data_IF_559114799368
#
_entry.id   IF_559114799368
#
_cell.length_a   1.000
_cell.length_b   1.000
_cell.length_c   1.000
_cell.angle_alpha   90.00
_cell.angle_beta   90.00
_cell.angle_gamma   90.00
#
_symmetry.space_group_name_H-M   'P 1'
#
loop_
_entity.id
_entity.type
_entity.pdbx_description
1 polymer ?
#
# COMPACT_ATOMS: atom_id res chain seq x y z
N UNK A 1 77.22 -74.42 145.68
CA UNK A 1 78.74 -73.41 145.37
C UNK A 1 77.53 -71.85 145.01
N UNK A 2 77.78 -71.06 145.88
CA UNK A 2 78.77 -69.58 146.16
C UNK A 2 78.61 -68.64 144.71
N UNK A 3 78.45 -67.74 145.63
CA UNK A 3 78.32 -66.15 144.81
C UNK A 3 78.91 -65.93 143.51
N UNK A 4 79.48 -65.33 143.00
CA UNK A 4 80.27 -64.60 141.83
C UNK A 4 81.39 -64.29 142.55
N UNK A 5 81.49 -63.46 143.74
CA UNK A 5 82.90 -62.75 144.30
C UNK A 5 83.63 -64.02 144.96
N UNK A 6 83.21 -65.01 145.23
CA UNK A 6 83.93 -66.23 145.63
C UNK A 6 84.80 -67.26 144.75
N UNK A 7 83.77 -67.21 143.61
CA UNK A 7 84.51 -67.36 142.20
C UNK A 7 85.58 -66.74 141.43
N UNK A 8 85.47 -65.17 141.29
CA UNK A 8 86.61 -64.72 141.32
C UNK A 8 87.31 -64.49 141.99
N UNK A 9 87.64 -64.48 143.47
CA UNK A 9 88.75 -64.96 144.14
C UNK A 9 89.32 -66.56 144.37
N UNK A 10 88.50 -67.31 143.75
CA UNK A 10 89.42 -68.32 143.24
C UNK A 10 90.17 -68.30 141.85
N UNK A 11 89.41 -67.64 141.00
CA UNK A 11 90.15 -67.53 139.69
C UNK A 11 91.51 -66.99 140.14
N UNK A 12 91.71 -65.43 140.67
CA UNK A 12 92.57 -64.61 141.20
C UNK A 12 93.57 -65.37 141.57
N UNK A 13 92.90 -66.44 142.75
CA UNK A 13 94.44 -67.13 143.12
C UNK A 13 94.96 -67.97 142.22
N UNK A 14 94.22 -68.68 141.40
CA UNK A 14 94.68 -69.95 140.82
C UNK A 14 95.62 -68.69 139.10
N UNK A 15 95.41 -67.81 138.97
CA UNK A 15 96.19 -66.69 137.84
C UNK A 15 97.18 -65.87 139.07
N UNK A 16 97.60 -65.64 139.97
CA UNK A 16 98.48 -65.14 141.21
C UNK A 16 99.35 -66.37 140.97
N UNK A 17 99.14 -67.86 141.62
CA UNK A 17 99.93 -68.81 141.48
C UNK A 17 100.74 -69.44 139.80
N UNK A 18 100.10 -69.00 138.73
CA UNK A 18 100.39 -69.29 137.76
C UNK A 18 101.34 -68.33 136.84
N UNK A 19 101.39 -66.84 137.57
CA UNK A 19 102.27 -66.25 137.35
C UNK A 19 103.80 -65.72 138.02
N UNK A 20 103.89 -66.72 139.52
CA UNK A 20 104.82 -66.92 140.25
C UNK A 20 105.53 -68.38 139.13
N UNK A 21 105.08 -69.55 139.18
CA UNK A 21 105.76 -70.56 138.32
C UNK A 21 106.21 -70.29 136.74
N UNK A 22 105.98 -68.91 136.31
CA UNK A 22 106.25 -68.68 134.73
C UNK A 22 105.24 -69.60 133.73
N UNK A 23 104.63 -69.96 133.93
CA UNK A 23 103.45 -70.65 132.89
C UNK A 23 102.63 -69.20 132.67
N UNK A 24 102.89 -69.17 130.95
CA UNK A 24 102.39 -68.37 130.32
C UNK A 24 100.51 -69.05 130.22
N UNK A 25 99.41 -67.49 130.20
CA UNK A 25 97.78 -67.71 130.41
C UNK A 25 97.70 -68.50 129.19
N UNK A 26 98.20 -68.97 128.54
CA UNK A 26 97.41 -70.00 127.75
C UNK A 26 97.66 -71.09 127.46
N UNK A 27 98.39 -71.78 128.73
CA UNK A 27 98.69 -73.12 128.77
C UNK A 27 97.44 -73.84 129.63
N UNK A 28 96.64 -73.15 130.34
CA UNK A 28 95.88 -73.06 131.26
C UNK A 28 94.58 -73.72 131.01
N UNK A 29 93.84 -72.99 130.17
CA UNK A 29 92.93 -72.71 129.70
C UNK A 29 92.10 -74.10 128.34
N UNK A 30 91.47 -74.61 128.54
CA UNK A 30 90.90 -75.53 127.25
C UNK A 30 90.58 -75.05 125.86
N UNK A 31 90.57 -75.50 125.34
CA UNK A 31 90.53 -75.25 123.61
C UNK A 31 88.67 -74.52 122.86
N UNK A 32 87.86 -74.84 124.16
CA UNK A 32 86.47 -74.87 123.79
C UNK A 32 86.19 -73.27 124.22
N UNK A 33 86.69 -72.39 125.02
CA UNK A 33 86.44 -71.52 126.05
C UNK A 33 87.08 -70.02 125.30
N UNK A 34 87.89 -70.07 124.47
CA UNK A 34 88.48 -69.24 123.81
C UNK A 34 87.89 -68.27 122.75
N UNK A 35 86.62 -68.38 122.79
CA UNK A 35 85.52 -67.27 121.74
C UNK A 35 85.12 -66.79 122.61
N UNK A 36 84.40 -66.56 123.95
CA UNK A 36 84.07 -65.85 125.04
C UNK A 36 84.83 -64.28 125.00
N UNK A 37 86.33 -64.62 125.24
CA UNK A 37 87.19 -63.42 125.47
C UNK A 37 86.90 -62.24 124.33
N UNK A 38 85.89 -62.34 123.60
CA UNK A 38 85.69 -61.32 122.49
C UNK A 38 84.73 -60.08 122.81
N UNK A 39 83.66 -60.59 123.87
CA UNK A 39 82.48 -59.63 123.80
C UNK A 39 82.48 -58.87 125.32
N UNK A 40 83.43 -59.09 126.47
CA UNK A 40 83.82 -58.08 127.13
C UNK A 40 84.25 -56.72 126.91
N UNK A 41 85.57 -56.90 125.94
CA UNK A 41 85.83 -55.91 125.49
C UNK A 41 85.05 -54.77 125.06
N UNK A 42 84.05 -54.90 124.55
CA UNK A 42 82.80 -53.66 123.93
C UNK A 42 82.34 -53.12 125.23
N UNK A 43 81.93 -53.95 126.22
CA UNK A 43 81.13 -53.52 127.44
C UNK A 43 82.17 -52.49 128.17
N UNK A 44 83.33 -53.03 128.49
CA UNK A 44 84.27 -51.63 129.03
C UNK A 44 84.51 -50.41 128.25
N UNK A 45 84.91 -50.40 126.61
CA UNK A 45 84.63 -48.97 125.97
C UNK A 45 83.15 -48.75 126.13
N UNK A 46 81.63 -49.48 125.95
CA UNK A 46 80.98 -48.40 126.24
C UNK A 46 80.13 -48.04 128.03
N UNK A 47 81.13 -48.52 129.13
CA UNK A 47 81.01 -47.91 130.38
C UNK A 47 81.88 -46.72 130.36
N UNK A 48 83.11 -46.62 129.87
CA UNK A 48 83.97 -44.72 129.21
C UNK A 48 82.81 -44.11 128.75
N UNK A 49 82.24 -44.96 127.31
CA UNK A 49 81.36 -44.16 126.52
C UNK A 49 80.35 -42.90 127.50
N UNK A 50 79.50 -43.88 128.27
CA UNK A 50 78.56 -43.50 129.56
C UNK A 50 79.59 -42.58 130.30
N UNK A 51 80.74 -42.71 130.45
CA UNK A 51 81.30 -41.35 131.79
C UNK A 51 81.73 -40.39 131.13
N UNK A 52 81.84 -40.87 129.63
CA UNK A 52 82.60 -39.70 129.13
C UNK A 52 81.03 -38.67 128.63
N UNK A 53 79.87 -39.59 128.16
CA UNK A 53 78.46 -38.77 128.11
C UNK A 53 77.99 -37.82 129.28
N UNK A 54 78.14 -38.12 130.53
CA UNK A 54 77.93 -38.05 132.10
C UNK A 54 78.65 -36.66 132.05
N UNK A 55 79.93 -36.24 131.95
CA UNK A 55 80.76 -35.28 131.64
C UNK A 55 80.36 -34.67 130.76
N UNK A 56 79.83 -34.43 129.40
CA UNK A 56 79.53 -33.89 128.33
C UNK A 56 78.33 -33.06 129.00
N UNK A 57 77.11 -34.20 129.81
CA UNK A 57 76.23 -33.56 130.01
C UNK A 57 75.77 -32.59 130.60
N UNK A 58 76.86 -32.78 132.05
CA UNK A 58 77.22 -31.95 133.10
C UNK A 58 77.89 -30.40 132.53
N UNK A 59 79.06 -30.81 131.86
CA UNK A 59 79.35 -29.44 130.83
C UNK A 59 78.39 -28.63 130.06
N UNK A 60 77.30 -29.64 129.18
CA UNK A 60 76.02 -29.30 128.43
C UNK A 60 75.43 -28.36 129.09
N UNK A 61 74.79 -28.63 130.71
CA UNK A 61 74.04 -28.11 131.81
C UNK A 61 75.25 -26.85 132.02
N UNK A 62 76.45 -26.56 132.46
CA UNK A 62 76.88 -25.61 132.69
C UNK A 62 77.21 -24.91 132.00
N UNK A 63 77.07 -25.27 130.52
CA UNK A 63 77.26 -24.39 129.09
C UNK A 63 75.82 -23.49 128.82
N UNK A 64 74.86 -24.42 129.59
CA UNK A 64 73.54 -23.79 129.10
C UNK A 64 73.11 -22.62 130.46
N UNK A 65 73.75 -22.65 131.37
CA UNK A 65 73.61 -22.01 132.33
C UNK A 65 74.44 -20.81 132.03
N UNK A 66 75.58 -20.92 131.65
CA UNK A 66 76.66 -19.83 131.04
C UNK A 66 75.54 -19.37 130.05
N UNK A 67 75.36 -20.10 128.88
CA UNK A 67 74.32 -19.23 128.48
C UNK A 67 73.16 -18.72 128.17
N UNK A 68 72.40 -19.20 129.58
CA UNK A 68 71.58 -18.13 129.76
C UNK A 68 71.58 -16.75 130.77
N UNK A 69 73.01 -16.84 131.10
CA UNK A 69 73.45 -16.03 131.54
C UNK A 69 73.56 -15.25 130.06
N UNK A 70 74.53 -15.25 129.19
CA UNK A 70 74.47 -14.83 127.98
C UNK A 70 73.63 -13.75 127.40
N UNK A 71 72.31 -14.69 127.51
CA UNK A 71 70.90 -14.57 126.93
C UNK A 71 70.27 -13.45 127.95
N UNK A 72 70.31 -13.44 129.18
CA UNK A 72 70.23 -12.59 130.11
C UNK A 72 70.74 -10.91 129.54
N UNK A 73 72.05 -11.59 129.47
CA UNK A 73 73.33 -10.12 129.55
C UNK A 73 73.14 -9.46 127.73
N UNK A 74 72.49 -10.69 126.93
CA UNK A 74 72.05 -9.76 125.39
C UNK A 74 70.59 -9.25 125.24
N UNK A 75 69.72 -9.61 126.45
CA UNK A 75 68.51 -9.18 126.25
C UNK A 75 68.61 -7.61 127.04
N UNK A 76 69.30 -7.78 128.29
CA UNK A 76 69.44 -6.30 128.65
C UNK A 76 70.38 -5.35 127.68
N UNK A 77 71.28 -6.03 127.08
CA UNK A 77 71.82 -4.98 125.96
C UNK A 77 71.30 -4.86 124.81
N UNK A 78 69.65 -5.56 124.71
CA UNK A 78 68.78 -5.29 123.84
C UNK A 78 67.83 -3.90 124.16
N UNK A 79 67.50 -4.32 125.36
CA UNK A 79 66.73 -2.95 125.93
C UNK A 79 67.65 -1.56 126.58
N UNK A 80 68.62 -1.62 126.26
CA UNK A 80 69.93 -0.62 126.40
C UNK A 80 70.67 0.23 125.19
N UNK A 81 70.21 -0.30 124.03
CA UNK A 81 70.22 -0.03 122.62
C UNK A 81 70.17 1.73 122.51
N UNK A 82 70.82 1.93 122.48
CA UNK A 82 71.38 3.48 121.75
C UNK A 82 70.40 4.06 121.04
N UNK A 83 69.91 4.95 120.95
CA UNK A 83 69.02 6.32 120.68
C UNK A 83 69.05 6.01 119.03
N UNK A 84 70.00 5.87 118.54
CA UNK A 84 70.80 5.65 117.14
C UNK A 84 70.09 4.86 116.53
N UNK A 85 69.61 3.46 117.27
CA UNK A 85 69.33 1.85 116.48
C UNK A 85 67.76 2.73 116.30
N UNK A 86 66.88 3.13 117.30
CA UNK A 86 65.75 3.19 117.09
C UNK A 86 65.34 4.56 116.05
N UNK A 87 66.32 5.54 115.89
CA UNK A 87 66.05 6.38 114.82
C UNK A 87 66.37 5.54 113.19
N UNK A 88 67.38 4.61 113.26
CA UNK A 88 67.62 4.13 111.93
C UNK A 88 66.29 3.15 111.31
N UNK A 89 65.16 2.87 112.40
CA UNK A 89 64.45 1.76 112.16
C UNK A 89 62.99 3.20 111.64
N UNK A 90 63.00 4.06 112.10
CA UNK A 90 62.26 4.59 112.04
C UNK A 90 62.41 5.49 110.48
N UNK A 91 63.84 5.80 110.08
CA UNK A 91 64.58 6.41 109.01
C UNK A 91 64.07 4.80 107.92
N UNK A 92 64.10 3.70 108.10
CA UNK A 92 63.91 2.46 107.20
C UNK A 92 61.94 2.25 107.28
N UNK A 93 61.51 2.92 107.70
CA UNK A 93 59.60 2.97 107.82
C UNK A 93 59.34 4.42 107.19
N UNK A 94 60.16 5.43 106.98
CA UNK A 94 60.16 6.66 106.38
C UNK A 94 60.48 6.32 104.60
N UNK A 95 61.75 5.83 104.84
CA UNK A 95 61.97 5.24 103.13
C UNK A 95 60.93 4.62 102.64
N UNK A 96 60.48 3.06 103.24
CA UNK A 96 59.58 2.39 102.44
C UNK A 96 58.17 2.99 102.41
N UNK A 97 57.83 4.07 103.08
CA UNK A 97 56.58 4.98 103.05
C UNK A 97 57.03 5.87 101.64
N UNK A 98 58.46 6.58 101.44
CA UNK A 98 58.83 7.42 100.31
C UNK A 98 58.23 6.50 99.16
N UNK A 99 58.96 4.97 99.16
CA UNK A 99 59.27 3.80 98.22
C UNK A 99 58.03 3.90 98.26
N UNK A 100 56.93 3.53 98.70
CA UNK A 100 55.36 3.26 98.13
C UNK A 100 54.58 5.08 98.01
N UNK A 101 54.60 5.74 98.31
CA UNK A 101 54.33 6.80 98.02
C UNK A 101 54.64 7.13 96.29
N UNK A 102 56.00 6.88 96.07
CA UNK A 102 56.49 7.63 94.80
C UNK A 102 56.34 6.03 93.37
N UNK A 103 56.06 5.20 93.85
CA UNK A 103 55.20 4.12 93.29
C UNK A 103 53.92 3.88 92.95
N UNK A 104 52.90 4.31 94.14
CA UNK A 104 51.62 4.37 93.80
C UNK A 104 51.49 6.09 93.18
N UNK A 105 52.51 6.98 92.77
CA UNK A 105 52.42 8.34 92.34
C UNK A 105 52.77 7.88 90.58
N UNK A 106 53.90 6.68 90.72
CA UNK A 106 54.02 6.25 89.04
C UNK A 106 53.55 5.46 88.92
N UNK A 107 52.44 4.79 89.25
CA UNK A 107 51.35 3.86 88.77
C UNK A 107 50.26 4.78 88.43
N UNK A 108 50.31 6.15 89.39
CA UNK A 108 48.70 6.63 89.16
C UNK A 108 49.09 8.05 87.15
N UNK A 109 50.43 8.09 87.29
CA UNK A 109 50.79 8.55 86.42
C UNK A 109 50.87 7.71 84.84
N UNK A 110 51.40 6.47 85.32
CA UNK A 110 51.79 5.69 84.14
C UNK A 110 49.63 5.43 83.47
N UNK A 111 48.80 5.20 84.54
CA UNK A 111 47.51 5.29 84.26
C UNK A 111 46.86 6.01 83.69
N UNK A 112 47.20 7.67 84.13
CA UNK A 112 46.96 8.52 83.71
C UNK A 112 47.73 8.62 82.20
N UNK A 113 48.66 8.46 81.78
CA UNK A 113 49.08 9.03 80.80
C UNK A 113 48.50 7.59 79.12
N UNK A 114 48.64 6.14 79.89
CA UNK A 114 47.60 5.34 79.33
C UNK A 114 46.02 5.72 78.97
N UNK A 115 45.56 6.48 79.53
CA UNK A 115 44.35 6.83 79.41
C UNK A 115 44.19 8.22 78.53
N UNK A 116 45.45 8.97 78.54
CA UNK A 116 45.61 10.07 77.93
C UNK A 116 46.05 9.20 76.14
N UNK A 117 46.62 8.46 76.00
CA UNK A 117 46.79 7.86 74.60
C UNK A 117 45.71 6.99 74.21
N UNK A 118 44.74 6.45 75.14
CA UNK A 118 43.66 5.84 74.81
C UNK A 118 42.78 6.79 74.01
N UNK A 119 42.99 7.85 74.79
CA UNK A 119 41.82 9.03 74.41
C UNK A 119 42.49 10.09 73.39
N UNK A 120 43.63 9.89 72.82
CA UNK A 120 43.95 10.68 71.55
C UNK A 120 44.29 9.62 70.91
N UNK A 121 44.12 8.26 70.93
CA UNK A 121 43.85 7.42 69.19
C UNK A 121 42.48 7.14 69.28
N UNK A 122 41.24 7.66 70.28
CA UNK A 122 40.20 7.72 69.79
C UNK A 122 39.96 8.64 69.41
N UNK A 123 40.43 9.99 69.60
CA UNK A 123 40.29 11.34 68.61
C UNK A 123 40.82 11.50 67.63
N UNK A 124 41.82 10.59 66.96
CA UNK A 124 42.41 10.87 66.22
C UNK A 124 41.82 9.30 65.27
N UNK A 125 41.10 8.32 65.28
CA UNK A 125 40.13 7.58 64.56
C UNK A 125 38.65 8.50 64.84
N UNK A 126 38.19 8.97 64.99
CA UNK A 126 36.79 10.18 65.18
C UNK A 126 37.43 10.88 63.97
N UNK A 127 39.01 11.71 64.16
CA UNK A 127 39.08 12.76 62.78
C UNK A 127 39.62 11.77 61.82
N UNK A 128 39.96 10.26 61.63
CA UNK A 128 40.60 9.86 60.46
C UNK A 128 38.54 9.95 59.58
N UNK A 129 37.65 8.90 60.13
CA UNK A 129 36.38 8.85 59.96
C UNK A 129 35.67 9.94 59.57
N UNK A 130 36.36 11.36 60.25
CA UNK A 130 35.56 13.15 59.93
C UNK A 130 36.05 12.54 58.26
N UNK A 131 37.76 13.16 58.35
CA UNK A 131 38.36 13.51 56.90
C UNK A 131 37.90 12.56 55.68
N UNK A 132 37.16 11.30 56.22
CA UNK A 132 36.80 10.26 54.90
C UNK A 132 35.35 10.46 54.88
N UNK A 133 34.34 11.12 55.68
CA UNK A 133 33.25 11.68 55.63
C UNK A 133 33.49 13.38 54.61
N UNK A 134 34.24 13.93 55.22
CA UNK A 134 34.46 15.08 54.14
C UNK A 134 34.87 14.94 52.60
N UNK A 135 35.52 14.35 52.60
CA UNK A 135 36.24 13.99 51.09
C UNK A 135 35.15 13.02 50.34
N UNK A 136 34.27 11.89 50.99
CA UNK A 136 32.57 11.30 50.60
C UNK A 136 31.85 12.42 49.96
N UNK A 137 31.83 13.21 50.90
CA UNK A 137 31.05 14.92 50.79
C UNK A 137 31.88 15.63 49.43
N UNK A 138 32.46 16.42 49.96
CA UNK A 138 33.47 17.01 48.25
C UNK A 138 32.86 16.31 47.02
N UNK A 139 33.04 14.57 47.00
CA UNK A 139 33.11 13.90 45.44
C UNK A 139 31.67 13.89 45.22
N UNK A 140 30.75 13.79 46.20
CA UNK A 140 29.35 13.89 46.01
C UNK A 140 28.87 15.50 45.26
N UNK A 141 29.03 16.21 46.14
CA UNK A 141 29.30 17.49 45.80
C UNK A 141 29.47 18.01 44.19
N UNK A 142 30.80 17.23 43.45
CA UNK A 142 31.09 17.49 42.53
C UNK A 142 30.40 16.53 41.63
N UNK A 143 30.14 15.79 41.72
CA UNK A 143 29.69 14.54 41.06
C UNK A 143 27.35 15.29 40.76
N UNK A 144 27.05 15.66 41.47
CA UNK A 144 26.09 17.08 41.70
C UNK A 144 25.84 17.83 40.91
N UNK A 145 27.46 18.35 41.08
CA UNK A 145 27.30 19.58 40.51
C UNK A 145 27.70 19.34 38.47
N UNK A 146 28.40 18.15 38.10
CA UNK A 146 28.52 17.70 36.99
C UNK A 146 27.14 17.24 36.37
N UNK A 147 26.16 16.63 36.66
CA UNK A 147 24.89 15.85 36.73
C UNK A 147 23.97 17.34 36.32
N UNK A 148 24.04 18.11 37.67
CA UNK A 148 23.43 19.57 37.38
C UNK A 148 22.98 19.89 35.83
N UNK A 149 24.84 20.21 35.10
CA UNK A 149 25.44 20.58 34.29
C UNK A 149 24.90 19.64 32.95
N UNK A 150 24.63 18.66 33.12
CA UNK A 150 23.75 17.69 31.96
C UNK A 150 22.74 18.10 32.07
N UNK A 151 21.93 17.63 33.23
CA UNK A 151 20.79 18.51 33.14
C UNK A 151 20.44 19.78 32.01
N UNK A 152 21.31 20.16 32.52
CA UNK A 152 21.03 21.74 31.67
C UNK A 152 21.07 21.70 30.09
N UNK A 153 22.02 20.98 30.05
CA UNK A 153 23.09 20.56 28.70
C UNK A 153 21.64 20.04 27.88
N UNK A 154 20.44 18.86 28.70
CA UNK A 154 19.66 18.06 28.21
C UNK A 154 18.73 18.80 27.87
N UNK A 155 18.00 19.93 28.61
CA UNK A 155 17.07 20.90 28.62
C UNK A 155 17.47 21.66 27.63
N UNK A 156 18.38 21.96 27.42
CA UNK A 156 18.49 23.06 26.33
C UNK A 156 18.54 22.25 25.13
N UNK A 157 18.92 21.09 24.61
CA UNK A 157 18.54 20.08 23.60
C UNK A 157 17.49 19.68 23.30
N UNK A 158 16.55 19.46 24.54
CA UNK A 158 15.35 19.44 23.96
C UNK A 158 14.34 20.48 23.74
N UNK A 159 14.80 21.40 24.35
CA UNK A 159 13.88 23.06 24.06
C UNK A 159 13.87 23.20 22.55
N UNK A 160 15.87 22.86 21.88
CA UNK A 160 15.87 22.76 20.58
C UNK A 160 15.81 21.62 19.42
N UNK A 161 15.14 20.55 20.20
CA UNK A 161 14.37 19.65 19.32
C UNK A 161 13.10 20.13 19.11
N UNK A 162 12.46 20.58 20.30
CA UNK A 162 11.20 20.84 19.93
C UNK A 162 10.65 22.30 19.13
N UNK A 163 11.55 22.73 19.22
CA UNK A 163 11.82 24.28 18.19
C UNK A 163 11.85 23.74 16.70
N UNK A 164 13.05 22.59 16.58
CA UNK A 164 12.85 22.51 14.96
C UNK A 164 11.58 21.64 14.42
N UNK A 165 11.01 20.95 15.57
CA UNK A 165 9.88 19.87 15.65
C UNK A 165 8.65 20.87 15.12
N UNK A 166 8.56 22.29 15.96
CA UNK A 166 7.43 22.76 15.65
C UNK A 166 7.69 23.49 14.14
N UNK A 167 8.86 23.87 13.83
CA UNK A 167 9.16 24.69 12.67
C UNK A 167 8.78 23.80 11.45
N UNK A 168 9.11 22.27 11.59
CA UNK A 168 8.97 21.57 10.87
C UNK A 168 7.09 20.87 10.59
N UNK A 169 6.52 21.09 11.54
CA UNK A 169 5.42 20.79 11.76
C UNK A 169 4.31 22.25 11.27
N UNK A 170 5.07 23.74 11.39
CA UNK A 170 4.45 24.23 10.76
C UNK A 170 4.66 24.42 8.89
N UNK A 171 5.61 23.62 8.83
CA UNK A 171 6.12 23.68 7.53
C UNK A 171 5.36 22.43 6.34
N UNK A 172 5.06 21.78 7.40
CA UNK A 172 4.27 20.50 6.53
C UNK A 172 2.72 20.80 6.58
N UNK A 173 2.17 21.57 7.34
CA UNK A 173 1.11 22.05 7.78
C UNK A 173 0.52 22.53 6.59
N UNK A 174 1.32 23.67 6.21
CA UNK A 174 1.43 24.35 4.96
C UNK A 174 1.44 24.01 3.75
N UNK A 175 2.64 22.92 3.85
CA UNK A 175 2.35 22.18 2.78
C UNK A 175 1.52 21.24 1.91
N UNK A 176 0.58 21.29 3.08
CA UNK A 176 -0.19 20.40 3.18
C UNK A 176 -1.94 20.99 2.57
N UNK A 177 -2.14 22.24 3.37
CA UNK A 177 -3.41 23.37 3.14
C UNK A 177 -2.53 23.53 1.27
N UNK A 178 -1.62 24.01 0.73
CA UNK A 178 -1.19 24.31 -0.77
C UNK A 178 -1.47 23.22 -1.69
N UNK A 179 -1.52 21.63 -0.91
CA UNK A 179 -1.72 20.98 -2.02
C UNK A 179 -3.07 20.64 -1.98
N UNK A 180 -4.00 21.14 -0.62
CA UNK A 180 -5.58 20.99 -0.41
C UNK A 180 -6.26 21.62 -1.59
N UNK A 181 -5.27 22.87 -1.80
CA UNK A 181 -5.92 23.58 -2.49
C UNK A 181 -6.17 23.46 -3.86
N UNK A 182 -4.31 23.09 -4.22
CA UNK A 182 -4.12 22.85 -5.39
C UNK A 182 -5.14 21.14 -6.28
N UNK A 183 -5.26 20.53 -5.00
CA UNK A 183 -6.67 19.33 -5.26
C UNK A 183 -8.03 20.11 -5.59
N UNK A 184 -8.56 21.02 -4.44
CA UNK A 184 -9.78 21.34 -5.39
C UNK A 184 -9.96 22.22 -6.30
N UNK A 185 -8.97 22.84 -6.91
CA UNK A 185 -8.69 23.54 -8.10
C UNK A 185 -8.50 22.22 -9.04
N UNK A 186 -8.08 21.47 -9.03
CA UNK A 186 -7.82 20.45 -10.15
C UNK A 186 -9.40 19.82 -10.33
N UNK A 187 -10.01 18.97 -9.44
CA UNK A 187 -11.20 18.76 -9.25
C UNK A 187 -12.17 19.55 -9.61
N UNK A 188 -12.03 20.33 -9.27
CA UNK A 188 -12.80 21.68 -9.87
C UNK A 188 -13.20 21.52 -11.62
N UNK A 189 -11.57 21.95 -12.47
CA UNK A 189 -11.13 22.02 -13.30
C UNK A 189 -12.04 20.44 -14.17
N UNK A 190 -11.54 19.61 -13.57
CA UNK A 190 -12.17 18.06 -13.68
C UNK A 190 -13.37 17.81 -14.66
N UNK A 191 -14.26 18.30 -13.14
CA UNK A 191 -15.52 18.61 -12.81
C UNK A 191 -16.03 19.38 -13.90
N UNK A 192 -15.45 20.48 -14.21
CA UNK A 192 -15.54 21.78 -15.67
C UNK A 192 -15.31 21.15 -16.77
N UNK A 193 -14.46 20.45 -17.15
CA UNK A 193 -14.41 19.39 -18.33
C UNK A 193 -15.26 18.33 -18.59
N UNK A 194 -15.81 17.85 -17.55
CA UNK A 194 -16.72 16.44 -17.68
C UNK A 194 -18.07 17.19 -18.36
N UNK A 195 -18.03 18.56 -17.96
CA UNK A 195 -19.36 18.81 -17.94
C UNK A 195 -19.88 19.75 -19.43
N UNK A 196 -18.38 20.07 -19.46
CA UNK A 196 -17.85 20.15 -21.29
C UNK A 196 -18.15 19.40 -22.17
N UNK A 197 -17.86 18.15 -21.81
CA UNK A 197 -17.75 16.87 -22.31
C UNK A 197 -19.03 16.16 -22.87
N UNK A 198 -19.61 16.87 -21.81
CA UNK A 198 -21.01 15.99 -21.80
C UNK A 198 -22.17 16.85 -22.85
N UNK A 199 -21.93 18.15 -22.51
CA UNK A 199 -22.51 18.97 -23.53
C UNK A 199 -21.74 18.78 -24.85
N UNK A 200 -20.80 18.70 -25.85
CA UNK A 200 -20.41 18.69 -26.41
C UNK A 200 -21.03 16.95 -27.29
N UNK A 201 -21.04 16.02 -26.26
CA UNK A 201 -21.94 14.21 -26.56
C UNK A 201 -22.98 15.28 -27.27
N UNK A 202 -23.88 15.92 -26.20
CA UNK A 202 -25.61 16.27 -26.57
C UNK A 202 -26.00 16.86 -28.04
N UNK A 203 -24.94 17.89 -28.03
CA UNK A 203 -24.31 18.72 -29.19
C UNK A 203 -24.77 17.47 -30.76
N UNK A 204 -23.07 17.03 -30.51
CA UNK A 204 -23.06 15.43 -31.58
C UNK A 204 -24.78 15.01 -31.51
N UNK A 205 -25.32 14.69 -30.74
CA UNK A 205 -26.47 13.61 -30.94
C UNK A 205 -27.21 14.71 -31.67
N UNK A 206 -28.05 15.33 -31.08
CA UNK A 206 -28.91 16.42 -31.88
C UNK A 206 -28.09 16.93 -33.53
N UNK A 207 -27.20 16.75 -33.58
CA UNK A 207 -26.52 17.34 -35.18
C UNK A 207 -26.84 15.76 -35.71
N UNK A 208 -26.32 14.99 -35.31
CA UNK A 208 -26.47 13.08 -35.75
C UNK A 208 -27.95 13.31 -36.31
N UNK A 209 -28.87 13.53 -35.42
CA UNK A 209 -30.35 13.52 -35.35
C UNK A 209 -31.02 14.30 -36.91
N UNK A 210 -30.60 15.53 -36.51
CA UNK A 210 -30.58 16.81 -37.72
C UNK A 210 -30.02 16.14 -39.34
N UNK A 211 -29.29 15.76 -38.97
CA UNK A 211 -28.47 15.09 -40.12
C UNK A 211 -29.08 13.80 -41.12
N UNK A 212 -29.50 12.49 -39.78
CA UNK A 212 -30.18 11.87 -40.66
C UNK A 212 -31.62 12.07 -40.96
N UNK A 213 -32.11 13.01 -40.37
CA UNK A 213 -33.53 13.33 -40.65
C UNK A 213 -33.68 14.41 -41.97
N UNK A 214 -32.69 14.90 -42.32
CA UNK A 214 -32.38 15.55 -43.51
C UNK A 214 -32.27 14.89 -44.55
N UNK A 215 -31.41 13.87 -44.39
CA UNK A 215 -31.04 12.69 -44.94
C UNK A 215 -32.12 11.81 -45.79
N UNK A 216 -33.09 11.51 -44.80
CA UNK A 216 -34.45 11.08 -44.95
C UNK A 216 -35.63 11.48 -46.05
N UNK A 217 -35.42 12.90 -45.34
CA UNK A 217 -36.30 14.42 -45.87
C UNK A 217 -36.50 14.24 -47.77
N UNK A 218 -34.92 14.48 -48.00
CA UNK A 218 -34.32 14.11 -49.58
C UNK A 218 -34.35 12.76 -50.05
N UNK A 219 -33.94 11.96 -49.31
CA UNK A 219 -34.43 10.47 -49.88
C UNK A 219 -36.12 10.45 -50.37
N UNK A 220 -36.76 10.98 -49.33
CA UNK A 220 -38.30 10.89 -49.63
C UNK A 220 -38.46 11.71 -50.72
N UNK A 221 -38.38 12.71 -50.72
CA UNK A 221 -38.77 13.94 -52.22
C UNK A 221 -38.22 13.48 -53.46
N UNK A 222 -36.43 13.39 -53.20
CA UNK A 222 -35.88 12.48 -54.44
C UNK A 222 -37.51 11.69 -55.35
N UNK A 223 -37.39 10.55 -54.32
CA UNK A 223 -38.86 9.59 -54.76
C UNK A 223 -39.39 9.75 -55.27
N UNK A 224 -39.97 11.07 -54.73
CA UNK A 224 -41.40 11.93 -55.18
C UNK A 224 -41.20 12.17 -56.47
N UNK A 225 -39.76 13.16 -56.68
CA UNK A 225 -40.05 13.75 -57.68
C UNK A 225 -39.58 12.55 -58.92
N UNK A 226 -38.88 11.66 -58.63
CA UNK A 226 -38.59 10.41 -59.47
C UNK A 226 -40.26 9.78 -60.00
N UNK A 227 -41.12 9.42 -58.91
CA UNK A 227 -42.27 9.38 -59.20
C UNK A 227 -42.71 9.68 -60.22
N UNK A 228 -43.06 10.75 -59.78
CA UNK A 228 -43.36 12.76 -60.88
C UNK A 228 -43.27 12.10 -62.22
N UNK A 229 -41.50 12.13 -62.24
CA UNK A 229 -40.91 12.47 -63.53
C UNK A 229 -41.12 11.47 -64.43
N UNK A 230 -41.45 9.78 -63.87
CA UNK A 230 -41.66 8.75 -64.62
C UNK A 230 -43.20 8.75 -65.18
N UNK A 231 -44.18 9.27 -64.32
CA UNK A 231 -45.36 9.43 -64.86
C UNK A 231 -45.51 10.45 -65.56
N UNK A 232 -45.12 11.71 -65.61
CA UNK A 232 -45.48 12.50 -66.37
C UNK A 232 -44.61 11.80 -67.93
N UNK A 233 -43.10 11.68 -67.87
CA UNK A 233 -42.84 10.64 -69.01
C UNK A 233 -43.69 9.86 -69.37
N UNK A 234 -44.51 8.77 -68.69
CA UNK A 234 -45.10 8.07 -68.83
C UNK A 234 -46.52 8.63 -69.70
N UNK A 235 -46.88 9.75 -69.33
CA UNK A 235 -47.74 10.28 -69.94
C UNK A 235 -47.37 10.78 -71.15
N UNK A 236 -46.68 11.58 -71.68
CA UNK A 236 -45.99 12.40 -72.65
C UNK A 236 -45.87 10.90 -73.81
N UNK A 237 -45.32 9.95 -73.13
CA UNK A 237 -44.84 8.80 -74.75
C UNK A 237 -46.46 8.79 -74.86
N UNK A 238 -47.63 8.38 -74.27
CA UNK A 238 -48.96 8.01 -74.87
C UNK A 238 -49.30 9.39 -75.38
N UNK A 239 -49.18 10.39 -74.96
CA UNK A 239 -49.86 11.66 -75.51
C UNK A 239 -48.95 11.71 -77.00
N UNK A 240 -48.03 12.27 -77.27
CA UNK A 240 -46.87 11.59 -78.40
C UNK A 240 -47.22 10.15 -79.79
N UNK A 241 -47.56 9.49 -78.84
CA UNK A 241 -48.05 7.87 -79.86
C UNK A 241 -49.76 8.45 -80.44
N UNK A 242 -50.49 8.99 -79.70
CA UNK A 242 -51.81 9.18 -79.82
C UNK A 242 -51.74 10.21 -80.56
N UNK A 243 -50.91 11.27 -80.54
CA UNK A 243 -50.69 12.77 -82.00
C UNK A 243 -50.18 11.68 -83.24
N UNK A 244 -48.85 10.99 -82.98
CA UNK A 244 -48.55 10.51 -84.33
C UNK A 244 -49.33 9.23 -84.94
N UNK A 245 -50.33 8.82 -84.65
CA UNK A 245 -51.41 8.14 -84.75
C UNK A 245 -52.38 8.46 -85.50
N UNK A 246 -53.14 10.02 -84.89
CA UNK A 246 -53.48 10.90 -85.19
C UNK A 246 -53.20 11.86 -86.65
N UNK A 247 -52.35 12.39 -86.60
CA UNK A 247 -51.35 12.57 -87.76
C UNK A 247 -51.28 11.96 -88.98
N UNK A 248 -50.85 10.41 -88.76
CA UNK A 248 -50.83 9.23 -89.64
C UNK A 248 -52.19 8.96 -90.17
N UNK A 249 -53.46 8.79 -89.73
CA UNK A 249 -54.69 8.49 -89.98
C UNK A 249 -55.45 9.69 -90.48
N UNK A 250 -54.89 11.08 -90.44
CA UNK A 250 -55.56 12.43 -91.09
C UNK A 250 -55.06 12.16 -92.22
N UNK A 251 -53.16 12.49 -92.57
CA UNK A 251 -52.97 12.34 -93.94
C UNK A 251 -53.33 11.70 -94.92
N UNK A 252 -54.01 10.66 -95.36
CA UNK A 252 -54.62 9.94 -96.16
C UNK A 252 -55.52 10.57 -96.78
N UNK A 253 -56.70 10.75 -95.61
CA UNK A 253 -57.97 11.59 -95.24
C UNK A 253 -58.08 13.00 -95.85
N UNK A 254 -56.68 13.39 -95.58
CA UNK A 254 -56.81 15.01 -96.01
C UNK A 254 -56.28 14.89 -97.76
N UNK A 255 -55.57 14.00 -98.06
CA UNK A 255 -55.18 14.19 -99.75
C UNK A 255 -56.14 13.41 -100.93
N UNK A 256 -57.42 12.61 -99.67
CA UNK A 256 -58.84 12.15 -100.47
C UNK A 256 -59.94 13.24 -100.82
N UNK A 257 -59.42 14.16 -99.65
CA UNK A 257 -60.80 15.29 -100.24
C UNK A 257 -59.86 16.46 -101.04
N UNK A 258 -58.88 17.08 -100.86
CA UNK A 258 -58.07 17.13 -101.88
C UNK A 258 -58.33 16.68 -103.37
N UNK A 259 -58.30 15.45 -103.32
CA UNK A 259 -58.38 14.85 -104.63
C UNK A 259 -59.85 14.92 -105.18
N UNK A 260 -60.70 14.46 -103.99
CA UNK A 260 -62.22 14.68 -104.61
C UNK A 260 -62.81 15.47 -104.97
N UNK A 261 -62.20 17.11 -104.00
CA UNK A 261 -62.24 18.48 -104.66
C UNK A 261 -61.66 18.47 -106.39
N UNK A 262 -60.81 17.92 -106.51
CA UNK A 262 -60.46 18.00 -107.90
C UNK A 262 -60.87 17.46 -108.88
N UNK A 263 -61.39 16.57 -108.39
CA UNK A 263 -62.43 15.14 -109.53
C UNK A 263 -64.05 16.56 -109.50
N UNK A 264 -64.40 16.48 -108.46
CA UNK A 264 -65.49 17.44 -108.36
C UNK A 264 -65.53 18.89 -109.46
N UNK A 265 -64.74 19.44 -109.09
CA UNK A 265 -64.04 21.01 -109.86
C UNK A 265 -64.14 20.09 -110.92
N UNK A 266 -63.73 19.25 -111.91
CA UNK A 266 -63.50 18.78 -112.98
C UNK A 266 -64.92 18.33 -113.49
N UNK A 267 -65.79 17.77 -113.07
CA UNK A 267 -67.27 17.57 -113.33
C UNK A 267 -67.87 18.93 -113.62
N UNK A 268 -67.58 20.00 -112.64
CA UNK A 268 -68.31 21.16 -112.62
C UNK A 268 -68.16 22.19 -113.89
N UNK A 269 -66.52 21.90 -114.39
CA UNK A 269 -65.72 22.61 -115.81
C UNK A 269 -66.59 21.47 -116.82
N UNK A 270 -67.03 20.41 -116.85
CA UNK A 270 -67.89 19.47 -118.14
C UNK A 270 -69.19 19.86 -118.27
N UNK A 271 -69.48 20.11 -116.41
CA UNK A 271 -70.91 20.42 -117.21
C UNK A 271 -71.25 21.66 -116.93
N UNK A 272 -70.55 22.89 -117.24
CA UNK A 272 -70.12 24.24 -117.07
C UNK A 272 -70.26 24.39 -118.61
N UNK A 273 -69.23 23.35 -119.13
CA UNK A 273 -69.40 23.73 -120.80
C UNK A 273 -70.26 23.19 -121.84
N UNK A 274 -70.57 22.12 -120.98
CA UNK A 274 -72.10 21.42 -121.53
C UNK A 274 -73.29 22.59 -121.83
N UNK A 275 -73.07 22.99 -120.66
CA UNK A 275 -74.21 24.28 -120.47
C UNK A 275 -74.24 25.60 -121.09
N UNK A 276 -73.21 25.72 -121.37
CA UNK A 276 -72.39 27.17 -122.20
C UNK A 276 -73.36 26.94 -123.13
N UNK A 277 -73.81 28.76 -123.20
CA UNK A 277 -74.19 28.32 -124.93
C UNK A 277 -73.49 29.17 -125.99
N UNK A 278 -72.36 29.94 -125.31
CA UNK A 278 -71.91 30.97 -125.81
C UNK A 278 -70.62 30.46 -126.93
N UNK A 279 -69.70 29.55 -125.73
CA UNK A 279 -68.72 28.53 -126.05
C UNK A 279 -69.21 27.14 -126.41
N UNK A 280 -69.58 26.40 -127.38
CA UNK A 280 -69.76 25.53 -127.85
C UNK A 280 -68.71 24.29 -127.91
N UNK A 281 -68.20 24.43 -126.83
CA UNK A 281 -66.65 23.66 -127.44
C UNK A 281 -66.93 22.43 -125.90
N UNK A 282 -67.57 21.61 -125.91
CA UNK A 282 -67.66 20.24 -125.49
C UNK A 282 -66.32 19.93 -124.94
N UNK A 283 -65.92 19.72 -123.74
CA UNK A 283 -64.65 19.46 -123.07
C UNK A 283 -65.18 18.02 -122.88
N UNK A 284 -64.16 16.86 -123.61
CA UNK A 284 -64.29 15.99 -122.78
C UNK A 284 -63.26 15.42 -121.74
N UNK A 285 -63.85 14.33 -120.95
CA UNK A 285 -63.28 13.71 -120.20
C UNK A 285 -61.32 13.80 -119.68
N UNK A 286 -61.14 14.30 -119.28
CA UNK A 286 -59.24 14.55 -118.98
C UNK A 286 -58.73 13.32 -119.02
N UNK A 287 -58.18 12.25 -119.07
CA UNK A 287 -57.53 11.27 -118.45
C UNK A 287 -57.16 11.68 -116.78
N UNK A 288 -56.47 12.79 -116.87
CA UNK A 288 -56.67 13.30 -115.48
C UNK A 288 -57.49 12.81 -114.70
N UNK A 289 -58.99 12.93 -114.57
CA UNK A 289 -59.82 12.35 -113.91
C UNK A 289 -59.87 11.07 -113.70
N UNK A 290 -59.53 10.38 -114.33
CA UNK A 290 -59.58 8.64 -114.28
C UNK A 290 -58.50 8.24 -112.89
N UNK A 291 -57.16 8.74 -113.49
CA UNK A 291 -55.88 9.10 -112.47
C UNK A 291 -56.06 9.20 -111.17
N UNK A 292 -57.14 10.41 -111.24
CA UNK A 292 -57.31 11.01 -110.23
C UNK A 292 -58.79 10.22 -109.14
N UNK A 293 -59.62 9.65 -109.59
CA UNK A 293 -60.37 8.98 -109.17
C UNK A 293 -59.39 7.64 -108.49
N UNK A 294 -58.62 6.81 -109.06
CA UNK A 294 -57.78 5.58 -108.59
C UNK A 294 -57.17 6.17 -107.45
N UNK A 295 -56.42 7.39 -107.70
CA UNK A 295 -55.47 8.24 -106.58
C UNK A 295 -56.57 8.60 -105.17
N UNK A 296 -57.46 8.73 -105.46
CA UNK A 296 -58.67 8.91 -104.25
C UNK A 296 -59.00 7.54 -103.80
N UNK A 297 -58.80 6.42 -104.24
CA UNK A 297 -59.31 4.89 -103.91
C UNK A 297 -58.01 4.81 -103.28
N UNK A 298 -56.76 4.38 -103.61
CA UNK A 298 -55.43 4.15 -103.02
C UNK A 298 -55.46 5.32 -101.74
N UNK A 299 -55.45 6.40 -101.61
CA UNK A 299 -55.83 6.86 -100.46
C UNK A 299 -56.85 6.71 -99.04
N UNK A 300 -57.86 6.14 -99.79
CA UNK A 300 -58.66 5.68 -98.86
C UNK A 300 -58.36 4.40 -98.50
N UNK A 301 -57.83 3.35 -98.99
CA UNK A 301 -57.05 2.04 -98.45
C UNK A 301 -55.85 2.31 -97.84
N UNK A 302 -55.36 3.51 -98.07
CA UNK A 302 -53.74 3.75 -96.90
C UNK A 302 -54.67 4.06 -95.80
N UNK A 303 -55.40 4.88 -95.62
CA UNK A 303 -56.26 5.38 -94.52
C UNK A 303 -56.97 3.85 -93.82
N UNK A 304 -57.41 3.20 -94.54
CA UNK A 304 -57.88 1.89 -93.90
C UNK A 304 -56.34 0.83 -93.30
N UNK A 305 -55.43 1.14 -93.70
CA UNK A 305 -54.25 0.00 -93.88
C UNK A 305 -53.57 0.81 -92.73
N UNK A 306 -53.55 1.72 -93.17
CA UNK A 306 -52.93 2.76 -91.68
C UNK A 306 -53.81 2.65 -89.97
N UNK A 307 -54.93 2.73 -90.07
CA UNK A 307 -55.95 2.51 -89.05
C UNK A 307 -55.92 1.41 -88.32
N UNK A 308 -56.06 -0.31 -89.15
CA UNK A 308 -55.40 -1.38 -89.11
C UNK A 308 -54.28 -1.74 -88.63
N UNK A 309 -53.26 -1.17 -88.79
CA UNK A 309 -51.34 -1.06 -88.14
C UNK A 309 -51.88 -0.52 -87.08
N UNK A 310 -51.96 0.79 -86.97
CA UNK A 310 -52.49 1.37 -85.52
C UNK A 310 -52.95 0.42 -84.40
N UNK A 311 -54.47 0.11 -84.63
CA UNK A 311 -55.06 -0.72 -83.82
C UNK A 311 -54.15 -2.26 -83.40
N UNK A 312 -53.96 -2.57 -84.42
CA UNK A 312 -52.47 -3.67 -83.60
C UNK A 312 -51.72 -3.40 -83.00
N UNK A 313 -51.10 -2.19 -82.93
CA UNK A 313 -50.12 -1.74 -82.00
C UNK A 313 -50.85 -1.45 -80.46
N UNK A 314 -51.96 -1.76 -80.40
CA UNK A 314 -53.01 -1.66 -78.86
C UNK A 314 -52.97 -0.16 -78.37
N UNK A 315 -53.45 0.88 -79.20
CA UNK A 315 -53.70 2.17 -79.28
C UNK A 315 -54.87 2.08 -79.16
N UNK A 316 -55.99 2.46 -77.90
CA UNK A 316 -56.84 2.63 -77.81
C UNK A 316 -57.50 3.63 -78.33
N UNK A 317 -59.12 3.34 -79.16
CA UNK A 317 -59.86 4.70 -79.82
C UNK A 317 -60.61 5.39 -78.76
N UNK A 318 -60.00 6.61 -79.22
CA UNK A 318 -60.40 8.23 -78.30
C UNK A 318 -61.65 8.42 -78.79
N UNK A 319 -61.80 9.82 -78.49
CA UNK A 319 -63.12 9.92 -79.16
C UNK A 319 -63.02 11.07 -80.40
N UNK A 320 -61.33 11.31 -80.87
CA UNK A 320 -60.76 11.82 -81.80
C UNK A 320 -60.52 10.95 -82.95
N UNK A 321 -60.05 9.90 -82.54
CA UNK A 321 -60.17 8.32 -83.88
C UNK A 321 -61.16 7.87 -84.13
N UNK A 322 -62.09 8.15 -83.10
CA UNK A 322 -63.65 7.77 -83.72
C UNK A 322 -64.30 8.98 -84.67
N UNK A 323 -63.67 10.03 -84.60
CA UNK A 323 -64.12 11.01 -85.40
C UNK A 323 -63.27 11.48 -86.49
N UNK A 324 -62.54 10.63 -86.65
CA UNK A 324 -61.24 10.28 -88.34
C UNK A 324 -62.14 9.52 -88.81
N UNK A 325 -62.44 7.88 -87.80
CA UNK A 325 -62.75 6.83 -88.42
C UNK A 325 -64.58 7.59 -89.61
N UNK A 326 -65.31 7.81 -88.36
CA UNK A 326 -66.34 8.41 -89.11
C UNK A 326 -65.96 9.19 -90.60
N UNK A 327 -64.57 10.31 -90.51
CA UNK A 327 -64.68 10.72 -91.91
C UNK A 327 -63.87 9.95 -93.18
N UNK A 328 -63.36 9.01 -92.64
CA UNK A 328 -62.84 7.67 -93.51
C UNK A 328 -64.07 6.82 -94.05
N UNK A 329 -65.46 6.82 -93.18
CA UNK A 329 -66.13 5.94 -93.90
C UNK A 329 -67.09 6.96 -94.77
N UNK A 330 -66.93 7.81 -94.35
CA UNK A 330 -67.65 9.46 -95.28
C UNK A 330 -66.89 9.50 -96.42
N UNK A 331 -65.26 9.33 -96.83
CA UNK A 331 -64.67 9.32 -97.64
C UNK A 331 -64.98 8.17 -98.78
N UNK A 332 -65.20 6.73 -97.93
CA UNK A 332 -65.47 5.71 -99.13
C UNK A 332 -66.57 5.84 -99.95
N UNK A 333 -67.53 6.69 -99.24
CA UNK A 333 -69.11 6.88 -99.65
C UNK A 333 -69.29 8.33 -100.60
N UNK A 334 -68.19 8.69 -100.53
CA UNK A 334 -67.99 9.74 -101.40
C UNK A 334 -66.69 9.57 -102.87
N UNK A 335 -66.05 8.80 -102.76
CA UNK A 335 -65.58 8.23 -103.36
C UNK A 335 -66.27 7.45 -104.19
N UNK A 336 -67.35 6.13 -103.67
CA UNK A 336 -67.99 5.39 -104.90
C UNK A 336 -68.79 6.15 -105.51
N UNK A 337 -69.58 7.29 -104.65
CA UNK A 337 -70.44 8.33 -105.62
C UNK A 337 -69.23 9.39 -106.66
N UNK A 338 -68.45 9.32 -106.41
CA UNK A 338 -67.72 10.46 -107.52
C UNK A 338 -66.91 9.08 -108.82
N UNK A 339 -67.14 8.18 -108.29
CA UNK A 339 -66.76 6.92 -109.34
C UNK A 339 -68.09 6.70 -110.08
N UNK A 340 -69.05 6.35 -109.53
CA UNK A 340 -70.40 6.47 -110.29
C UNK A 340 -70.72 7.61 -111.34
N UNK A 341 -70.40 8.87 -110.45
CA UNK A 341 -71.01 9.72 -111.12
C UNK A 341 -69.95 9.99 -112.38
N UNK A 342 -68.50 9.32 -112.73
CA UNK A 342 -67.59 8.92 -113.62
C UNK A 342 -68.11 8.29 -114.24
N UNK A 343 -68.46 6.65 -114.29
CA UNK A 343 -69.13 6.49 -115.10
C UNK A 343 -70.17 7.23 -115.89
N UNK A 344 -71.37 7.51 -115.35
CA UNK A 344 -72.38 8.36 -116.23
C UNK A 344 -72.06 9.39 -116.81
N UNK A 345 -70.81 10.16 -116.34
CA UNK A 345 -70.16 11.63 -117.61
C UNK A 345 -69.83 10.77 -118.66
N UNK A 346 -69.07 9.77 -118.36
CA UNK A 346 -68.53 8.92 -119.60
C UNK A 346 -69.36 8.21 -120.51
N UNK A 347 -70.62 7.52 -119.96
CA UNK A 347 -71.32 7.24 -121.07
C UNK A 347 -72.07 8.08 -121.34
N UNK A 348 -72.63 9.30 -120.88
CA UNK A 348 -73.11 10.66 -120.98
C UNK A 348 -72.29 10.92 -122.05
N UNK A 349 -71.19 11.28 -122.17
CA UNK A 349 -70.63 12.24 -123.09
C UNK A 349 -70.18 11.26 -124.46
N UNK A 350 -69.61 9.64 -124.12
CA UNK A 350 -69.45 8.53 -125.23
C UNK A 350 -70.90 8.56 -126.23
N UNK A 351 -72.26 9.42 -125.55
CA UNK A 351 -73.85 8.99 -126.48
C UNK A 351 -73.97 10.04 -127.02
N UNK A 352 -73.46 11.37 -126.47
CA UNK A 352 -73.21 13.07 -127.15
C UNK A 352 -72.16 13.14 -128.17
N UNK A 353 -71.25 12.07 -127.95
CA UNK A 353 -69.50 11.88 -129.01
C UNK A 353 -70.80 11.51 -130.53
N UNK A 354 -71.31 9.72 -130.37
CA UNK A 354 -71.80 9.21 -131.12
C UNK A 354 -73.33 9.97 -131.41
N UNK A 355 -73.98 10.59 -131.05
CA UNK A 355 -75.32 11.24 -131.45
C UNK A 355 -75.13 12.74 -131.18
N UNK A 356 -74.75 13.44 -132.11
CA UNK A 356 -74.78 15.37 -130.97
C UNK A 356 -75.66 15.69 -131.60
N UNK A 357 -76.92 15.57 -132.08
CA UNK A 357 -78.13 15.92 -132.91
C UNK A 357 -79.03 16.08 -131.72
N UNK A 358 -78.93 14.69 -130.87
CA UNK A 358 -79.77 14.31 -129.66
C UNK A 358 -79.59 15.28 -128.74
N UNK A 359 -77.86 16.19 -128.60
CA UNK A 359 -77.50 16.86 -127.60
C UNK A 359 -78.64 18.56 -127.94
N UNK A 360 -78.32 18.86 -129.47
CA UNK A 360 -79.06 20.06 -129.34
C UNK A 360 -80.26 19.95 -129.55
N UNK A 361 -81.36 19.15 -129.60
CA UNK A 361 -82.67 18.65 -129.38
C UNK A 361 -83.00 18.74 -127.60
N UNK A 362 -81.83 17.87 -127.11
CA UNK A 362 -82.18 18.30 -125.58
C UNK A 362 -81.65 19.83 -125.12
N UNK A 363 -80.90 20.85 -125.93
CA UNK A 363 -81.01 22.05 -125.60
C UNK A 363 -82.09 23.10 -125.82
N UNK A 364 -82.38 22.72 -127.20
CA UNK A 364 -83.89 22.83 -127.79
C UNK A 364 -84.94 22.40 -126.48
N UNK A 365 -85.04 21.61 -126.05
CA UNK A 365 -86.34 21.04 -124.91
C UNK A 365 -86.47 21.38 -124.09
N UNK A 366 -85.15 21.91 -123.08
CA UNK A 366 -84.85 22.45 -121.51
C UNK A 366 -84.51 23.71 -122.24
N UNK A 367 -84.80 24.69 -122.84
CA UNK A 367 -84.90 25.77 -122.81
C UNK A 367 -83.57 26.85 -122.72
N UNK A 368 -82.57 26.05 -123.21
CA UNK A 368 -81.10 26.13 -122.79
C UNK A 368 -80.28 27.17 -123.65
N UNK A 369 -81.22 27.40 -124.80
CA UNK A 369 -81.19 27.99 -125.88
C UNK A 369 -81.75 29.46 -125.34
N UNK A 370 -81.20 30.28 -124.43
CA UNK A 370 -81.42 31.61 -124.46
C UNK A 370 -81.67 32.59 -125.48
N UNK A 371 -82.52 33.02 -125.63
CA UNK A 371 -83.27 34.25 -126.48
C UNK A 371 -81.86 35.04 -127.03
N UNK A 372 -81.61 35.52 -128.05
CA UNK A 372 -80.76 36.14 -128.54
C UNK A 372 -80.84 37.66 -127.81
#
# INVERSE_FOLDING_TARGET
MSTLGDLQKRLTAIFTEAKAQYIKPQDVIPPEVQAHFGDLKELKTAREYIKEVEEREMALVDRNEDLEKELKQAKQAVEDLPDDHKQRLIDLQQAQHQIKFYKDLMEYAEQRALNYQAKWQEALKKQATADEAQQKIERLEAECYDHKAVIVKLINENHGAHDIYDSIREKDLKALEDKEVKLMEMEKFVQETEDRYKQVEEEKDQFEQTYDGLIEKLDGETSEVAAALNNTSGRLRVAERLRIATVSEVTPLRKFYESAHSIISIYQHIFQGLLNTEQPKVQWIPDALRASIDSAAKECEAFYFLRQAIDSEGIESDEVRDQINLLGRSAVRMHGSLEAIAGDVSRFLATLRRRPDVWQLVKMKFGILTRR
#
